data_IF_506362245102
#
_entry.id   IF_506362245102
#
_cell.length_a   1.000
_cell.length_b   1.000
_cell.length_c   1.000
_cell.angle_alpha   90.00
_cell.angle_beta   90.00
_cell.angle_gamma   90.00
#
_symmetry.space_group_name_H-M   'P 1'
#
loop_
_entity.id
_entity.type
_entity.pdbx_description
1 polymer ?
#
# COMPACT_ATOMS: atom_id res chain seq x y z
N UNK A 1 28.64 16.56 -1.79
CA UNK A 1 27.74 15.36 -1.56
C UNK A 1 26.33 15.60 -1.45
N UNK A 2 25.47 15.07 -2.33
CA UNK A 2 23.92 15.01 -2.57
C UNK A 2 23.04 13.76 -1.41
N UNK A 3 22.43 14.68 -0.98
CA UNK A 3 21.73 13.83 0.26
C UNK A 3 21.01 13.29 -0.52
N UNK A 4 21.00 11.79 -0.76
CA UNK A 4 20.14 10.71 -1.31
C UNK A 4 18.70 10.94 -0.31
N UNK A 5 17.93 11.99 -1.70
CA UNK A 5 16.45 11.95 -0.65
C UNK A 5 15.53 10.51 -0.38
N UNK A 6 15.65 10.88 0.61
CA UNK A 6 15.48 8.96 1.17
C UNK A 6 13.69 9.60 0.73
N UNK A 7 13.32 8.18 -0.39
CA UNK A 7 12.19 8.21 -1.03
C UNK A 7 11.15 7.39 0.15
N UNK A 8 10.11 6.56 0.82
CA UNK A 8 9.09 6.13 1.17
C UNK A 8 9.10 5.03 0.37
N UNK A 9 9.91 4.70 -0.53
CA UNK A 9 10.06 3.13 -1.17
C UNK A 9 11.62 2.72 -0.34
N UNK A 10 12.36 3.76 -0.35
CA UNK A 10 13.71 3.56 0.41
C UNK A 10 13.52 2.79 1.53
N UNK A 11 12.94 3.19 2.27
CA UNK A 11 12.53 2.75 3.54
C UNK A 11 11.68 1.89 3.98
N UNK A 12 11.13 1.43 2.71
CA UNK A 12 10.61 -0.66 2.79
C UNK A 12 11.01 -1.38 2.44
N UNK A 13 12.19 -0.22 1.10
CA UNK A 13 13.30 -1.71 0.95
C UNK A 13 14.15 -1.71 1.39
N UNK A 14 14.30 -1.17 2.69
CA UNK A 14 15.06 -1.23 3.71
C UNK A 14 15.15 -2.45 4.61
N UNK A 15 13.62 -2.46 4.91
CA UNK A 15 12.99 -3.82 5.67
C UNK A 15 13.12 -4.71 5.28
N UNK A 16 13.75 -4.88 3.69
CA UNK A 16 13.71 -6.31 3.07
C UNK A 16 15.12 -6.97 3.68
N UNK A 17 15.63 -8.40 3.62
CA UNK A 17 16.71 -8.81 3.78
C UNK A 17 17.35 -8.89 2.85
N UNK A 18 16.75 -8.75 1.41
CA UNK A 18 17.36 -9.01 0.25
C UNK A 18 16.49 -7.82 -0.56
N UNK A 19 16.95 -6.70 -0.83
CA UNK A 19 16.58 -5.57 -1.70
C UNK A 19 15.57 -6.17 -2.96
N UNK A 20 15.70 -7.03 -3.73
CA UNK A 20 15.62 -7.47 -4.71
C UNK A 20 13.55 -8.48 -4.55
N UNK A 21 13.65 -8.94 -3.24
CA UNK A 21 12.02 -9.20 -2.91
C UNK A 21 11.27 -8.05 -2.69
N UNK A 22 11.79 -6.26 -2.94
CA UNK A 22 10.90 -5.74 -3.72
C UNK A 22 9.92 -5.90 -4.86
N UNK A 23 10.17 -6.57 -5.66
CA UNK A 23 9.56 -7.24 -6.99
C UNK A 23 8.58 -8.03 -6.59
N UNK A 24 8.62 -8.57 -5.54
CA UNK A 24 8.09 -9.79 -5.19
C UNK A 24 6.39 -8.73 -4.11
N UNK A 25 7.21 -7.72 -3.98
CA UNK A 25 6.07 -7.36 -2.91
C UNK A 25 5.07 -6.77 -3.63
N UNK A 26 5.99 -6.03 -4.29
CA UNK A 26 4.76 -4.95 -5.50
C UNK A 26 3.97 -5.81 -6.26
N UNK A 27 4.62 -6.83 -6.54
CA UNK A 27 3.85 -7.85 -7.58
C UNK A 27 3.04 -8.51 -6.76
N UNK A 28 3.09 -9.25 -5.64
CA UNK A 28 1.67 -9.37 -4.75
C UNK A 28 1.00 -8.65 -4.89
N UNK A 29 1.10 -7.29 -4.19
CA UNK A 29 -0.38 -6.32 -3.91
C UNK A 29 -0.84 -5.61 -5.33
N UNK A 30 -0.29 -5.87 -6.40
CA UNK A 30 -0.49 -5.72 -7.66
C UNK A 30 -1.83 -7.00 -8.37
N UNK A 31 -1.58 -8.12 -7.39
CA UNK A 31 -2.67 -8.94 -7.72
C UNK A 31 -2.33 -10.32 -7.81
N UNK A 32 -1.02 -10.58 -7.70
CA UNK A 32 0.37 -11.74 -7.65
C UNK A 32 -0.62 -12.96 -8.58
N UNK A 33 -0.39 -12.21 -10.32
CA UNK A 33 -1.09 -13.24 -11.66
C UNK A 33 0.00 -14.13 -11.56
N UNK A 34 -0.04 -14.87 -12.10
CA UNK A 34 0.66 -16.46 -12.23
C UNK A 34 1.75 -16.29 -13.51
N UNK A 35 0.99 -15.48 -14.75
CA UNK A 35 1.69 -15.44 -15.82
C UNK A 35 2.65 -14.58 -15.70
N UNK A 36 3.34 -13.68 -14.69
CA UNK A 36 4.28 -12.66 -14.56
C UNK A 36 5.20 -13.62 -13.95
N UNK A 37 5.04 -14.65 -12.78
CA UNK A 37 5.94 -15.63 -12.13
C UNK A 37 7.21 -15.44 -12.78
N UNK A 38 7.41 -16.12 -14.01
CA UNK A 38 8.67 -16.23 -14.28
C UNK A 38 9.48 -15.08 -14.76
N UNK A 39 9.15 -14.05 -14.82
CA UNK A 39 9.88 -12.35 -15.00
C UNK A 39 10.35 -11.70 -13.24
N UNK A 40 9.26 -12.17 -12.25
CA UNK A 40 9.41 -11.86 -10.54
C UNK A 40 10.94 -13.25 -10.14
N UNK A 41 10.26 -13.95 -10.35
CA UNK A 41 11.20 -15.44 -9.78
C UNK A 41 12.82 -15.01 -10.07
N UNK A 42 13.02 -14.78 -11.95
CA UNK A 42 14.33 -14.19 -12.31
C UNK A 42 14.82 -12.29 -11.66
N UNK A 43 13.68 -11.88 -11.32
CA UNK A 43 14.28 -10.97 -10.81
C UNK A 43 14.91 -10.76 -9.29
N UNK A 44 13.75 -11.97 -8.32
CA UNK A 44 14.61 -11.91 -6.98
C UNK A 44 15.57 -13.20 -7.16
N UNK A 45 16.24 -13.91 -7.99
CA UNK A 45 17.10 -14.38 -8.62
C UNK A 45 16.91 -16.05 -8.16
N UNK A 46 15.78 -16.56 -8.10
CA UNK A 46 14.94 -17.83 -7.60
C UNK A 46 14.46 -19.11 -8.80
N UNK A 47 15.03 -20.17 -8.85
CA UNK A 47 13.63 -20.65 -9.74
C UNK A 47 13.20 -21.65 -8.81
N UNK A 48 12.03 -21.69 -8.87
CA UNK A 48 10.89 -21.94 -7.88
C UNK A 48 9.29 -21.84 -8.93
N UNK A 49 8.71 -22.96 -8.40
CA UNK A 49 7.59 -22.56 -8.93
C UNK A 49 6.71 -21.09 -8.11
N UNK A 50 5.63 -21.31 -9.25
CA UNK A 50 4.84 -20.08 -8.69
C UNK A 50 3.67 -19.97 -7.23
N UNK A 51 3.41 -21.31 -7.15
CA UNK A 51 3.27 -22.00 -5.97
C UNK A 51 3.88 -22.11 -4.30
N UNK A 52 5.24 -22.43 -5.05
CA UNK A 52 6.21 -22.51 -4.17
C UNK A 52 7.26 -21.14 -3.49
N UNK A 53 6.58 -20.19 -4.67
CA UNK A 53 7.19 -19.06 -4.27
C UNK A 53 6.67 -18.36 -3.75
N UNK A 54 5.36 -18.14 -3.63
CA UNK A 54 3.73 -17.61 -3.16
C UNK A 54 4.34 -18.26 -1.40
N UNK A 55 4.24 -19.48 -1.32
CA UNK A 55 4.26 -20.32 0.03
C UNK A 55 5.32 -19.46 0.63
N UNK A 56 6.64 -19.58 0.71
CA UNK A 56 7.81 -19.47 0.72
C UNK A 56 8.10 -18.27 1.11
N UNK A 57 7.53 -16.84 0.36
CA UNK A 57 8.39 -15.40 0.65
C UNK A 57 6.59 -14.75 1.51
N UNK A 58 5.50 -15.60 1.36
CA UNK A 58 4.60 -15.23 2.33
C UNK A 58 4.85 -15.75 3.77
N UNK A 59 5.43 -16.71 3.78
CA UNK A 59 6.03 -16.97 5.30
C UNK A 59 6.99 -16.09 5.78
N UNK A 60 8.17 -14.84 5.13
CA UNK A 60 9.04 -14.30 5.42
C UNK A 60 8.28 -13.23 6.60
N UNK A 61 9.26 -12.92 7.45
CA UNK A 61 8.74 -11.85 8.75
C UNK A 61 8.89 -10.41 7.69
N UNK A 62 10.18 -10.49 6.87
CA UNK A 62 10.54 -9.00 6.26
C UNK A 62 9.67 -8.54 5.25
N UNK A 63 9.12 -9.55 4.35
CA UNK A 63 8.09 -9.78 3.41
C UNK A 63 6.85 -9.19 3.78
N UNK A 64 6.21 -9.92 4.89
CA UNK A 64 5.20 -9.58 5.75
C UNK A 64 5.62 -8.33 6.23
N UNK A 65 6.41 -7.84 6.70
CA UNK A 65 6.11 -6.70 7.47
C UNK A 65 5.97 -5.58 5.79
N UNK A 66 6.94 -5.59 4.87
CA UNK A 66 7.23 -4.90 3.77
C UNK A 66 5.76 -4.47 3.38
N UNK A 67 5.19 -5.75 3.11
CA UNK A 67 3.38 -6.25 2.09
C UNK A 67 2.44 -4.94 3.41
N UNK A 68 2.64 -4.87 4.79
CA UNK A 68 1.87 -4.39 5.74
C UNK A 68 2.45 -2.63 5.01
N UNK A 69 3.30 -2.64 5.45
CA UNK A 69 3.59 -1.16 5.04
C UNK A 69 3.21 -0.35 3.98
N UNK A 70 3.20 -0.99 2.97
CA UNK A 70 2.86 -0.79 1.83
C UNK A 70 1.49 -0.50 1.73
N UNK A 71 0.80 -1.44 2.41
CA UNK A 71 -0.71 -1.48 1.93
C UNK A 71 -1.33 -0.15 3.57
N UNK A 72 -0.66 -0.39 4.11
CA UNK A 72 -0.78 1.29 5.13
C UNK A 72 -0.84 2.81 4.31
N UNK A 73 0.75 2.95 3.65
CA UNK A 73 0.78 3.71 2.95
C UNK A 73 -0.02 4.11 1.43
N UNK A 74 -0.84 3.07 0.95
CA UNK A 74 -1.71 2.63 0.17
C UNK A 74 -3.17 2.88 0.47
N UNK A 75 -3.71 3.14 1.89
CA UNK A 75 -4.83 2.65 2.19
C UNK A 75 -5.57 3.88 1.84
N UNK A 76 -5.26 5.18 1.79
CA UNK A 76 -6.37 6.15 1.53
C UNK A 76 -6.47 5.86 0.28
N UNK A 77 -5.79 5.72 -0.68
CA UNK A 77 -5.84 5.31 -2.47
C UNK A 77 -6.29 4.22 -2.34
N UNK A 78 -6.40 3.13 -1.62
CA UNK A 78 -7.49 2.04 -1.60
C UNK A 78 -8.98 2.38 -1.04
N UNK A 79 -9.15 3.60 -0.35
CA UNK A 79 -10.14 3.91 0.35
C UNK A 79 -11.25 4.35 -0.88
N UNK A 80 -10.07 5.68 -1.87
CA UNK A 80 -10.75 6.42 -3.18
C UNK A 80 -11.62 4.70 -3.93
N UNK A 81 -10.67 4.44 -4.47
CA UNK A 81 -10.87 2.89 -5.12
C UNK A 81 -12.38 2.15 -4.87
N UNK A 82 -12.31 1.79 -3.57
CA UNK A 82 -13.62 1.47 -3.36
C UNK A 82 -14.86 2.43 -3.48
N UNK A 83 -14.56 3.54 -2.84
CA UNK A 83 -15.63 4.93 -2.88
C UNK A 83 -16.27 4.78 -4.47
N UNK A 84 -15.28 4.87 -5.25
CA UNK A 84 -15.42 5.25 -6.60
C UNK A 84 -16.56 3.35 -7.21
N UNK A 85 -16.38 2.40 -6.56
CA UNK A 85 -16.87 1.59 -7.22
C UNK A 85 -18.05 1.26 -6.53
N UNK A 86 -18.17 1.64 -5.28
CA UNK A 86 -19.67 1.57 -4.35
C UNK A 86 -20.28 2.85 -4.91
N UNK A 87 -19.78 4.24 -5.14
CA UNK A 87 -20.43 4.97 -6.10
C UNK A 87 -21.48 4.59 -7.55
N UNK A 88 -20.33 4.17 -8.03
CA UNK A 88 -20.57 3.48 -9.48
C UNK A 88 -22.17 2.46 -9.66
N UNK A 89 -21.86 1.50 -8.38
CA UNK A 89 -23.19 0.83 -8.42
C UNK A 89 -24.32 1.35 -7.61
N UNK A 90 -23.75 2.23 -6.88
CA UNK A 90 -24.89 3.05 -5.95
C UNK A 90 -25.73 3.90 -7.03
N UNK A 91 -24.97 4.40 -8.12
CA UNK A 91 -26.06 5.43 -9.03
C UNK A 91 -26.62 4.12 -9.99
N UNK A 92 -26.35 2.55 -9.95
CA UNK A 92 -27.15 1.26 -11.01
C UNK A 92 -28.34 1.20 -9.70
N UNK A 93 -28.21 1.87 -9.13
CA UNK A 93 -29.68 1.34 -8.03
C UNK A 93 -29.26 0.52 -7.08
N UNK A 94 -27.93 0.05 -6.57
CA UNK A 94 -27.65 -1.49 -5.75
C UNK A 94 -27.41 -0.54 -4.40
N UNK A 95 -28.49 -0.42 -3.22
CA UNK A 95 -28.84 -0.08 -2.36
C UNK A 95 -27.74 -0.25 -0.84
N UNK A 96 -27.92 -0.92 -1.04
CA UNK A 96 -26.20 -1.30 0.10
C UNK A 96 -24.86 -0.33 0.02
N UNK A 97 -24.73 -0.36 -1.54
CA UNK A 97 -23.87 0.72 -2.26
C UNK A 97 -23.94 2.12 -1.68
N UNK A 98 -25.08 2.18 -1.75
CA UNK A 98 -25.78 4.11 -1.58
C UNK A 98 -25.74 4.34 0.00
N UNK A 99 -26.30 2.92 0.81
CA UNK A 99 -26.09 3.13 1.99
C UNK A 99 -24.63 3.15 2.83
N UNK A 100 -23.83 2.56 2.16
CA UNK A 100 -22.32 2.38 2.45
C UNK A 100 -21.93 4.22 2.16
N UNK A 101 -22.07 4.74 0.65
CA UNK A 101 -21.11 6.06 0.25
C UNK A 101 -21.96 7.07 1.21
N UNK A 102 -23.52 7.27 1.74
CA UNK A 102 -23.74 7.57 3.05
C UNK A 102 -22.89 7.63 4.03
N UNK A 103 -22.44 6.42 4.55
CA UNK A 103 -21.72 6.02 5.88
C UNK A 103 -20.31 6.73 5.67
N UNK A 104 -19.76 5.91 4.68
CA UNK A 104 -18.93 6.78 3.98
C UNK A 104 -18.33 8.22 4.49
N UNK A 105 -19.35 9.03 3.77
CA UNK A 105 -19.53 10.29 3.66
C UNK A 105 -19.64 10.77 5.35
N UNK A 106 -19.88 9.98 5.84
CA UNK A 106 -19.80 10.17 7.85
C UNK A 106 -18.81 10.46 8.43
N UNK A 107 -17.61 9.83 7.43
CA UNK A 107 -16.13 9.41 8.02
C UNK A 107 -15.10 9.90 8.52
N UNK A 108 -14.40 10.04 9.09
CA UNK A 108 -13.36 10.97 9.16
C UNK A 108 -12.52 11.49 8.02
N UNK A 109 -12.47 10.54 6.58
CA UNK A 109 -12.13 10.78 5.14
C UNK A 109 -11.74 11.50 4.72
N UNK A 110 -13.25 12.17 4.50
CA UNK A 110 -13.72 13.67 4.10
C UNK A 110 -13.29 14.68 5.03
N UNK A 111 -13.67 14.88 6.25
CA UNK A 111 -13.43 15.50 7.67
C UNK A 111 -12.26 16.62 7.12
N UNK A 112 -12.44 18.06 7.65
CA UNK A 112 -11.69 19.24 7.38
C UNK A 112 -10.93 18.96 8.97
N UNK A 113 -10.22 17.89 9.38
CA UNK A 113 -9.74 17.66 10.48
C UNK A 113 -7.76 17.78 10.63
N UNK A 114 -7.55 19.56 10.43
CA UNK A 114 -6.18 19.61 10.64
C UNK A 114 -5.07 18.41 10.67
N UNK A 115 -4.34 18.12 9.83
CA UNK A 115 -3.69 17.28 10.35
C UNK A 115 -2.67 17.28 11.39
N UNK A 116 -2.72 16.03 11.81
CA UNK A 116 -1.53 16.05 12.95
C UNK A 116 -0.26 16.33 12.53
N UNK A 117 0.27 16.05 11.84
CA UNK A 117 1.33 17.03 11.14
C UNK A 117 1.23 18.74 10.82
N UNK A 118 0.28 18.67 10.43
CA UNK A 118 -0.02 20.67 11.05
C UNK A 118 0.05 21.16 12.20
N UNK A 119 -0.15 20.32 13.22
CA UNK A 119 0.24 20.21 14.55
C UNK A 119 1.46 20.12 15.11
N UNK A 120 2.20 19.23 14.59
CA UNK A 120 3.00 19.27 15.11
C UNK A 120 4.26 20.35 14.22
N UNK A 121 3.56 20.76 12.90
CA UNK A 121 4.47 22.37 12.75
C UNK A 121 4.05 23.11 13.49
N UNK A 122 3.18 23.42 13.63
CA UNK A 122 2.51 24.60 14.86
C UNK A 122 2.95 24.21 16.35
N UNK A 123 3.91 23.49 16.44
CA UNK A 123 4.60 23.10 17.92
C UNK A 123 5.73 23.48 17.53
N UNK A 124 6.44 23.59 15.57
CA UNK A 124 7.71 24.22 15.51
C UNK A 124 7.71 25.22 15.21
N UNK A 125 6.62 26.57 16.13
CA UNK A 125 7.49 27.88 15.90
C UNK A 125 8.68 28.29 17.06
N UNK A 126 9.73 27.83 15.79
CA UNK A 126 11.34 28.31 15.93
C UNK A 126 11.16 30.27 16.81
N UNK A 127 11.35 29.49 18.39
CA UNK A 127 11.65 31.23 19.11
C UNK A 127 12.67 31.58 18.23
N UNK A 128 12.70 32.63 17.80
CA UNK A 128 13.59 33.94 17.99
C UNK A 128 14.26 33.93 18.95
#
# INVERSE_FOLDING_TARGET
MAKKTNTIQNNIIDILDNKKLWYFVKWYLDGAKESEWDNISKNIGVKCTYKEGIKNYLEREDVQKALIEVTKLQKDFNLVKIYNKMLEKALEGDVNSANWIVKFSESDFFGDKINELEKLMEGVSLSE
#
